data_IF_025061117636
#
_entry.id   IF_025061117636
#
_cell.length_a   1.000
_cell.length_b   1.000
_cell.length_c   1.000
_cell.angle_alpha   90.00
_cell.angle_beta   90.00
_cell.angle_gamma   90.00
#
_symmetry.space_group_name_H-M   'P 1'
#
loop_
_entity.id
_entity.type
_entity.pdbx_description
1 polymer ?
#
# COMPACT_ATOMS: atom_id res chain seq x y z
N UNK A 1 -23.96 -31.28 21.58
CA UNK A 1 -22.52 -30.94 21.33
C UNK A 1 -21.91 -29.50 21.09
N UNK A 2 -20.89 -29.56 22.58
CA UNK A 2 -20.35 -28.31 22.51
C UNK A 2 -19.58 -27.75 21.38
N UNK A 3 -19.88 -26.14 21.40
CA UNK A 3 -18.89 -25.37 20.93
C UNK A 3 -18.49 -24.77 21.94
N UNK A 4 -16.99 -25.14 22.02
CA UNK A 4 -15.83 -24.28 22.92
C UNK A 4 -15.57 -23.32 22.08
N UNK A 5 -15.77 -21.74 22.75
CA UNK A 5 -15.59 -20.75 22.07
C UNK A 5 -13.86 -20.67 22.48
N UNK A 6 -13.32 -20.59 21.27
CA UNK A 6 -11.71 -20.27 20.77
C UNK A 6 -11.85 -18.80 21.65
N UNK A 7 -10.65 -18.71 22.70
CA UNK A 7 -9.85 -17.21 23.26
C UNK A 7 -9.42 -16.81 22.17
N UNK A 8 -9.23 -15.44 21.84
CA UNK A 8 -8.42 -15.08 20.53
C UNK A 8 -7.23 -15.00 21.17
N UNK A 9 -6.31 -14.86 20.02
CA UNK A 9 -4.83 -15.58 20.17
C UNK A 9 -4.35 -13.98 20.72
N UNK A 10 -3.51 -14.18 21.67
CA UNK A 10 -3.11 -12.92 22.73
C UNK A 10 -2.25 -12.63 21.48
N UNK A 11 -2.07 -11.19 21.42
CA UNK A 11 -1.60 -10.57 20.43
C UNK A 11 -0.40 -10.04 21.04
N UNK A 12 0.53 -9.72 20.39
CA UNK A 12 1.94 -8.98 20.60
C UNK A 12 2.01 -7.52 20.89
N UNK A 13 1.87 -7.19 22.28
CA UNK A 13 1.88 -5.99 22.31
C UNK A 13 3.09 -5.09 21.35
N UNK A 14 3.11 -4.30 20.47
CA UNK A 14 3.94 -3.10 20.57
C UNK A 14 3.76 -2.16 21.03
N UNK A 15 4.82 -1.00 21.68
CA UNK A 15 4.92 -0.38 22.57
C UNK A 15 5.82 0.53 22.11
N UNK A 16 5.92 1.94 22.10
CA UNK A 16 6.35 3.00 21.58
C UNK A 16 7.17 3.35 22.99
N UNK A 17 8.46 3.38 23.39
CA UNK A 17 9.11 4.04 24.63
C UNK A 17 9.67 5.28 23.88
N UNK A 18 9.45 6.52 24.93
CA UNK A 18 9.96 7.78 24.74
C UNK A 18 11.02 7.38 25.67
N UNK A 19 12.29 7.76 25.29
CA UNK A 19 13.36 8.05 26.11
C UNK A 19 13.59 9.60 26.65
N UNK A 20 12.75 10.16 27.21
CA UNK A 20 12.96 11.02 27.94
C UNK A 20 13.74 11.21 29.42
N UNK A 21 14.65 11.57 29.62
CA UNK A 21 14.89 11.39 31.07
C UNK A 21 14.03 12.51 31.74
N UNK A 22 13.67 11.73 32.77
CA UNK A 22 12.74 12.07 34.15
C UNK A 22 11.47 12.05 33.76
N UNK A 23 10.66 10.90 33.83
CA UNK A 23 9.25 11.28 34.73
C UNK A 23 9.01 9.39 34.85
N UNK A 24 9.17 9.17 36.41
CA UNK A 24 8.58 7.55 36.55
C UNK A 24 7.35 7.22 36.85
N UNK A 25 6.40 7.42 35.88
CA UNK A 25 5.04 6.45 35.92
C UNK A 25 5.32 4.98 35.03
N UNK A 26 5.74 4.83 36.31
CA UNK A 26 5.69 2.98 35.85
C UNK A 26 4.10 2.39 35.90
N UNK A 27 3.43 2.32 34.88
CA UNK A 27 2.47 1.31 34.54
C UNK A 27 3.22 0.43 34.38
N UNK A 28 2.63 -0.50 35.16
CA UNK A 28 3.39 -2.08 34.97
C UNK A 28 2.99 -2.63 33.91
N UNK A 29 3.51 -2.76 32.56
CA UNK A 29 3.49 -3.08 31.57
C UNK A 29 3.91 -4.37 31.72
N UNK A 30 3.27 -5.53 31.76
CA UNK A 30 2.97 -6.90 31.57
C UNK A 30 4.01 -7.58 30.30
N UNK A 31 4.92 -7.86 30.64
CA UNK A 31 6.51 -8.20 29.54
C UNK A 31 5.92 -9.51 29.85
N UNK A 32 5.53 -9.87 28.45
CA UNK A 32 5.85 -11.45 28.01
C UNK A 32 7.05 -11.71 28.04
N UNK A 33 7.75 -13.41 27.45
CA UNK A 33 8.66 -13.51 27.31
C UNK A 33 9.87 -13.29 26.00
N UNK A 34 8.74 -12.31 25.21
CA UNK A 34 9.71 -11.81 24.12
C UNK A 34 8.64 -10.45 23.82
N UNK A 35 9.34 -9.34 23.56
CA UNK A 35 8.72 -8.09 23.13
C UNK A 35 9.51 -7.17 22.27
N UNK A 36 9.20 -6.32 21.15
CA UNK A 36 9.07 -5.30 19.92
C UNK A 36 9.57 -3.87 20.89
N UNK A 37 10.43 -3.31 20.95
CA UNK A 37 10.68 -2.29 21.26
C UNK A 37 10.87 -1.34 19.92
N UNK A 38 9.98 -0.18 19.69
CA UNK A 38 10.02 0.57 18.62
C UNK A 38 10.20 1.98 19.06
N UNK A 39 11.43 2.49 18.08
CA UNK A 39 11.98 3.89 18.63
C UNK A 39 11.32 5.11 17.59
N UNK A 40 11.04 5.73 18.40
CA UNK A 40 9.85 6.73 17.15
C UNK A 40 10.70 7.62 17.12
N UNK A 41 11.78 8.12 17.73
CA UNK A 41 12.76 9.36 16.77
C UNK A 41 13.33 8.54 15.72
N UNK A 42 13.90 7.26 15.45
CA UNK A 42 14.28 6.45 14.28
C UNK A 42 13.65 6.60 13.37
N UNK A 43 11.89 6.43 13.82
CA UNK A 43 11.20 5.88 12.69
C UNK A 43 10.77 8.17 11.72
N UNK A 44 10.87 8.64 13.21
CA UNK A 44 10.74 10.13 12.42
C UNK A 44 11.64 10.69 11.04
N UNK A 45 12.61 10.09 12.10
CA UNK A 45 14.01 10.48 11.12
C UNK A 45 14.03 9.40 9.74
N UNK A 46 13.76 8.48 9.35
CA UNK A 46 13.65 7.59 8.61
C UNK A 46 12.46 8.22 7.36
N UNK A 47 11.39 8.69 8.16
CA UNK A 47 10.40 9.59 7.40
C UNK A 47 10.98 10.50 6.68
N UNK A 48 11.61 11.37 7.46
CA UNK A 48 12.16 12.40 7.03
C UNK A 48 12.92 12.29 6.08
N UNK A 49 13.91 11.55 6.62
CA UNK A 49 15.26 11.59 4.90
C UNK A 49 14.15 10.68 3.68
N UNK A 50 13.31 9.84 3.96
CA UNK A 50 12.60 9.19 2.66
C UNK A 50 11.73 10.37 2.13
N UNK A 51 10.93 11.26 2.80
CA UNK A 51 10.55 12.80 2.31
C UNK A 51 11.46 13.60 2.03
N UNK A 52 12.40 13.61 2.06
CA UNK A 52 13.21 14.61 1.35
C UNK A 52 13.70 13.92 -0.25
N UNK A 53 14.23 12.61 0.02
CA UNK A 53 14.53 11.78 -1.83
C UNK A 53 12.80 12.59 -2.72
N UNK A 54 12.09 13.36 -1.62
CA UNK A 54 10.57 12.60 -2.91
C UNK A 54 10.78 13.66 -3.93
N UNK A 55 10.40 13.77 -5.03
CA UNK A 55 10.10 14.88 -6.07
C UNK A 55 9.01 15.98 -5.90
N UNK A 56 8.93 16.94 -5.75
CA UNK A 56 8.01 17.77 -5.53
C UNK A 56 6.61 17.01 -6.36
N UNK A 57 5.42 17.01 -5.35
CA UNK A 57 4.37 16.43 -5.70
C UNK A 57 4.04 15.17 -5.39
N UNK A 58 5.14 14.43 -5.03
CA UNK A 58 5.09 13.05 -5.01
C UNK A 58 4.66 13.19 -3.28
N UNK A 59 4.17 11.61 -2.82
CA UNK A 59 3.94 11.50 -1.49
C UNK A 59 4.16 9.90 -0.83
N UNK A 60 4.91 9.77 0.14
CA UNK A 60 4.62 8.38 1.00
C UNK A 60 3.93 7.45 0.66
N UNK A 61 3.64 6.35 0.80
CA UNK A 61 2.33 5.73 0.64
C UNK A 61 3.11 4.10 0.92
N UNK A 62 3.94 4.16 2.54
CA UNK A 62 4.78 2.78 2.86
C UNK A 62 3.70 1.44 3.34
N UNK A 63 3.90 -0.05 2.81
CA UNK A 63 3.36 -0.86 2.91
C UNK A 63 3.39 -1.42 4.48
N UNK A 64 2.02 -1.09 5.06
CA UNK A 64 2.04 -1.74 6.58
C UNK A 64 1.49 -2.94 6.36
N UNK A 65 1.31 -3.79 5.95
CA UNK A 65 1.11 -5.43 5.51
C UNK A 65 1.46 -5.80 6.75
N UNK A 66 1.15 -7.46 6.72
CA UNK A 66 2.11 -8.34 7.83
C UNK A 66 2.10 -7.72 9.26
N UNK A 67 0.99 -6.79 9.74
CA UNK A 67 0.95 -6.12 10.86
C UNK A 67 2.15 -5.00 11.54
N UNK A 68 2.60 -4.52 10.20
CA UNK A 68 3.40 -3.89 9.53
C UNK A 68 5.27 -4.67 9.64
N UNK A 69 4.86 -5.98 9.28
CA UNK A 69 5.78 -6.86 9.14
C UNK A 69 6.70 -7.09 10.41
N UNK A 70 5.62 -7.47 11.26
CA UNK A 70 5.47 -7.31 12.77
C UNK A 70 5.88 -6.63 13.98
N UNK A 71 5.83 -5.24 13.61
CA UNK A 71 5.86 -3.99 14.52
C UNK A 71 4.96 -3.42 15.19
N UNK A 72 3.81 -3.81 14.06
CA UNK A 72 2.55 -3.38 14.67
C UNK A 72 2.07 -2.40 13.65
N UNK A 73 1.53 -2.64 13.02
CA UNK A 73 0.21 -2.20 11.72
C UNK A 73 -0.41 -0.75 12.73
N UNK A 74 -1.43 -1.41 13.13
CA UNK A 74 -2.13 0.13 14.04
C UNK A 74 -1.01 0.92 14.44
N UNK A 75 -0.17 0.80 14.96
CA UNK A 75 0.73 1.61 15.71
C UNK A 75 1.47 2.32 14.87
N UNK A 76 2.40 1.38 13.96
CA UNK A 76 3.16 2.56 12.75
C UNK A 76 2.55 3.02 12.33
N UNK A 77 1.34 2.93 11.70
CA UNK A 77 0.27 3.80 10.64
C UNK A 77 -0.35 5.12 11.82
N UNK A 78 -0.38 5.27 12.85
CA UNK A 78 -0.81 6.07 13.43
C UNK A 78 0.58 7.25 13.97
N UNK A 79 1.63 6.80 14.13
CA UNK A 79 2.68 7.57 14.23
C UNK A 79 3.12 8.07 12.90
N UNK A 80 3.11 6.98 11.71
CA UNK A 80 2.92 7.61 10.43
C UNK A 80 2.16 8.50 9.77
N UNK A 81 0.81 8.74 10.59
CA UNK A 81 0.02 9.77 10.26
C UNK A 81 0.34 11.34 11.03
N UNK A 82 0.81 10.97 11.92
CA UNK A 82 1.22 12.22 13.45
C UNK A 82 2.61 12.94 12.39
N UNK A 83 3.46 12.48 11.32
CA UNK A 83 4.37 12.74 10.44
C UNK A 83 3.65 13.10 8.72
N UNK A 84 2.53 13.42 9.25
CA UNK A 84 1.71 13.65 8.02
C UNK A 84 1.57 13.10 6.64
N UNK A 85 2.25 11.42 6.95
CA UNK A 85 1.80 10.50 6.00
C UNK A 85 0.55 10.07 5.63
N UNK A 86 -0.30 10.17 4.74
CA UNK A 86 -1.90 9.68 4.48
C UNK A 86 -2.07 8.76 3.36
N UNK A 87 -0.99 7.98 3.28
CA UNK A 87 -1.23 6.67 2.18
C UNK A 87 -0.59 5.87 2.59
N UNK A 88 -0.97 4.46 2.91
CA UNK A 88 -1.18 3.15 3.26
C UNK A 88 -0.64 2.04 2.68
N UNK A 89 -0.27 0.99 2.17
CA UNK A 89 -0.61 -0.38 1.54
C UNK A 89 -0.57 -1.39 2.38
N UNK A 90 -1.96 -2.25 2.37
CA UNK A 90 -1.94 -3.28 3.20
C UNK A 90 -2.11 -4.94 1.87
N UNK A 91 -2.20 -5.86 2.54
CA UNK A 91 -2.40 -6.96 1.68
C UNK A 91 -3.77 -7.59 1.56
N UNK A 92 -4.52 -7.22 2.26
CA UNK A 92 -6.31 -7.77 2.50
C UNK A 92 -6.75 -6.60 2.89
N UNK A 93 -8.00 -6.67 2.54
CA UNK A 93 -9.17 -5.97 3.65
C UNK A 93 -9.51 -6.02 4.97
N UNK A 94 -9.08 -6.97 5.37
CA UNK A 94 -9.37 -7.23 6.70
C UNK A 94 -7.64 -6.63 7.37
N UNK A 95 -6.80 -6.09 7.14
CA UNK A 95 -6.04 -5.66 7.39
C UNK A 95 -5.94 -4.03 7.19
N UNK A 96 -6.78 -3.32 6.30
CA UNK A 96 -7.74 -2.35 6.05
C UNK A 96 -8.38 -2.12 7.12
N UNK A 97 -9.51 -2.75 7.48
CA UNK A 97 -10.04 -2.90 8.23
C UNK A 97 -9.81 -2.60 9.87
N UNK A 98 -8.80 -3.19 10.17
CA UNK A 98 -8.20 -3.48 11.31
C UNK A 98 -7.26 -1.44 11.55
N UNK A 99 -6.62 -1.20 10.34
CA UNK A 99 -6.47 0.04 10.50
C UNK A 99 -7.05 1.26 10.87
N UNK A 100 -8.27 1.17 10.23
CA UNK A 100 -9.66 1.99 10.10
C UNK A 100 -10.61 1.84 11.52
N UNK A 101 -9.95 0.86 12.16
CA UNK A 101 -11.01 0.50 13.67
C UNK A 101 -9.55 1.24 14.23
N UNK A 102 -8.69 1.08 14.15
CA UNK A 102 -7.64 1.92 14.91
C UNK A 102 -7.25 3.17 14.93
N UNK A 103 -7.85 4.08 14.01
CA UNK A 103 -7.97 5.51 13.82
C UNK A 103 -7.24 6.30 12.92
N UNK A 104 -6.57 5.22 12.28
CA UNK A 104 -5.56 5.43 10.51
C UNK A 104 -6.16 6.20 9.69
N UNK A 105 -5.71 7.50 9.37
CA UNK A 105 -6.03 8.70 8.46
C UNK A 105 -5.33 8.14 7.06
N UNK A 106 -6.66 8.87 6.23
CA UNK A 106 -5.75 8.64 4.97
C UNK A 106 -6.35 7.79 4.34
N UNK A 107 -5.39 7.60 2.88
CA UNK A 107 -5.49 6.43 1.82
C UNK A 107 -5.27 4.78 2.14
N UNK A 108 -5.76 4.13 2.26
CA UNK A 108 -5.34 2.76 2.21
C UNK A 108 -5.54 1.68 0.79
N UNK A 109 -4.84 1.19 0.58
CA UNK A 109 -4.75 0.84 -0.33
C UNK A 109 -4.81 -0.61 -0.21
N UNK A 110 -5.11 -1.67 -0.74
CA UNK A 110 -5.09 -2.88 -0.58
C UNK A 110 -4.60 -3.91 -2.00
N UNK A 111 -3.17 -4.15 -1.58
CA UNK A 111 -2.76 -4.58 -2.73
C UNK A 111 -2.99 -5.86 -3.07
N UNK A 112 -3.85 -7.12 -2.45
CA UNK A 112 -4.38 -8.32 -2.91
C UNK A 112 -5.70 -7.99 -3.45
N UNK A 113 -5.94 -9.71 -4.04
CA UNK A 113 -7.25 -10.23 -4.24
C UNK A 113 -8.05 -9.78 -2.63
N UNK A 114 -9.23 -8.92 -3.50
CA UNK A 114 -10.54 -9.43 -2.68
C UNK A 114 -11.61 -9.85 -2.74
N UNK A 115 -12.25 -10.64 -2.64
CA UNK A 115 -13.41 -11.69 -3.09
C UNK A 115 -14.68 -10.43 -3.51
N UNK A 116 -15.25 -10.25 -4.35
CA UNK A 116 -16.45 -9.38 -4.84
C UNK A 116 -17.54 -9.66 -3.32
N UNK A 117 -17.75 -10.34 -2.66
CA UNK A 117 -18.92 -10.51 -1.56
C UNK A 117 -18.08 -9.81 0.01
N UNK A 118 -17.23 -8.76 -0.20
CA UNK A 118 -16.59 -7.92 0.58
C UNK A 118 -16.68 -6.55 -0.26
N UNK A 119 -16.89 -6.32 -1.21
CA UNK A 119 -17.46 -4.70 -1.90
C UNK A 119 -18.46 -4.17 -0.73
N UNK A 120 -18.87 -4.83 -0.55
CA UNK A 120 -19.52 -3.58 1.16
C UNK A 120 -18.55 -2.95 1.88
N UNK A 121 -17.70 -3.75 2.66
CA UNK A 121 -16.73 -3.43 3.23
C UNK A 121 -15.58 -2.57 2.90
N UNK A 122 -15.73 -2.45 1.60
CA UNK A 122 -14.33 -2.17 0.73
C UNK A 122 -15.30 -0.56 0.77
N UNK A 123 -16.82 -0.22 0.87
CA UNK A 123 -17.59 1.15 1.25
C UNK A 123 -17.46 1.64 1.71
N UNK A 124 -18.11 0.66 3.10
CA UNK A 124 -17.90 1.05 4.63
C UNK A 124 -16.75 1.58 5.60
N UNK A 125 -15.77 0.96 4.90
CA UNK A 125 -14.59 1.23 5.59
C UNK A 125 -13.74 1.97 4.82
N UNK A 126 -14.11 2.68 3.23
CA UNK A 126 -13.06 3.64 2.64
C UNK A 126 -11.93 3.13 2.22
N UNK A 127 -11.81 1.81 1.98
CA UNK A 127 -10.30 0.95 1.06
C UNK A 127 -10.71 1.44 -0.10
N UNK A 128 -9.76 1.46 -0.31
CA UNK A 128 -8.94 1.75 -2.26
C UNK A 128 -8.63 0.10 -2.38
N UNK A 129 -9.19 -0.58 -3.41
CA UNK A 129 -8.93 -2.18 -3.68
C UNK A 129 -8.02 -1.87 -5.58
N UNK A 130 -6.90 -2.78 -5.17
CA UNK A 130 -6.10 -3.33 -6.57
C UNK A 130 -7.12 -3.66 -7.45
N UNK A 131 -7.39 -2.99 -8.98
CA UNK A 131 -7.85 -4.16 -9.70
C UNK A 131 -6.57 -4.64 -10.76
N UNK A 132 -6.81 -6.18 -10.68
CA UNK A 132 -5.29 -7.28 -10.96
C UNK A 132 -5.50 -7.14 -12.19
N UNK A 133 -6.88 -7.33 -13.12
CA UNK A 133 -7.07 -7.86 -14.53
C UNK A 133 -8.61 -6.98 -14.78
N UNK A 134 -8.99 -7.35 -15.91
CA UNK A 134 -10.11 -6.59 -16.50
C UNK A 134 -11.06 -7.54 -15.97
N UNK A 135 -10.87 -8.47 -16.47
CA UNK A 135 -11.91 -10.12 -15.39
C UNK A 135 -12.43 -9.37 -14.18
N UNK A 136 -11.30 -9.46 -13.36
CA UNK A 136 -11.72 -9.08 -11.71
C UNK A 136 -12.77 -7.72 -11.64
N UNK A 137 -12.17 -6.55 -12.29
CA UNK A 137 -12.84 -5.68 -12.55
C UNK A 137 -14.27 -5.57 -13.01
N UNK A 138 -14.78 -6.58 -14.20
CA UNK A 138 -15.89 -6.74 -14.60
C UNK A 138 -16.95 -7.59 -12.86
N UNK A 139 -16.01 -8.30 -12.33
CA UNK A 139 -16.65 -8.89 -11.30
C UNK A 139 -16.99 -7.84 -10.31
N UNK A 140 -16.10 -7.07 -9.65
CA UNK A 140 -16.45 -6.01 -8.96
C UNK A 140 -17.42 -4.82 -9.26
N UNK A 141 -17.32 -4.66 -10.46
CA UNK A 141 -18.40 -3.31 -10.80
C UNK A 141 -19.46 -4.65 -11.14
N UNK A 142 -19.57 -5.69 -10.77
CA UNK A 142 -21.10 -6.23 -11.06
C UNK A 142 -22.23 -6.24 -9.54
N UNK A 143 -21.11 -5.84 -8.83
CA UNK A 143 -21.50 -5.62 -7.30
C UNK A 143 -22.19 -4.63 -7.26
N UNK A 144 -22.35 -3.13 -7.97
CA UNK A 144 -23.39 -2.14 -8.42
C UNK A 144 -23.07 -0.87 -7.28
N UNK A 145 -21.93 -1.12 -6.76
CA UNK A 145 -21.59 0.02 -5.33
C UNK A 145 -19.77 0.71 -5.90
N UNK A 146 -20.04 1.68 -6.05
CA UNK A 146 -18.98 2.71 -6.18
C UNK A 146 -17.72 2.47 -5.27
N UNK A 147 -16.60 1.61 -6.08
CA UNK A 147 -15.47 2.08 -4.74
C UNK A 147 -14.35 2.60 -6.05
N UNK A 148 -13.51 3.02 -5.13
CA UNK A 148 -11.91 3.50 -5.60
C UNK A 148 -11.27 2.45 -5.64
N UNK A 149 -10.43 2.70 -6.67
CA UNK A 149 -9.39 1.51 -7.53
C UNK A 149 -8.24 2.36 -7.87
N UNK A 150 -7.00 1.21 -7.40
CA UNK A 150 -5.61 1.53 -8.61
C UNK A 150 -5.70 0.35 -9.18
N UNK A 151 -5.48 0.63 -10.48
CA UNK A 151 -5.25 -0.51 -11.75
C UNK A 151 -3.68 -0.89 -11.43
N UNK A 152 -3.43 -2.22 -11.18
CA UNK A 152 -1.81 -2.24 -11.47
C UNK A 152 -1.90 -3.06 -12.63
N UNK A 153 -0.82 -2.70 -13.24
CA UNK A 153 -0.28 -2.95 -14.40
C UNK A 153 1.10 -3.61 -13.95
N UNK A 154 1.16 -5.05 -15.25
CA UNK A 154 2.38 -5.64 -15.29
C UNK A 154 3.19 -5.04 -15.96
N UNK A 155 4.39 -5.12 -15.32
CA UNK A 155 5.79 -4.48 -16.56
C UNK A 155 7.05 -5.57 -16.50
N UNK A 156 6.33 -6.48 -16.14
CA UNK A 156 7.50 -7.71 -15.87
C UNK A 156 7.55 -8.50 -14.65
N UNK A 157 7.20 -8.37 -13.51
CA UNK A 157 6.87 -9.00 -12.63
C UNK A 157 6.46 -10.65 -12.53
N UNK A 158 4.98 -10.46 -13.59
CA UNK A 158 4.42 -11.66 -14.16
C UNK A 158 4.07 -11.87 -12.62
N UNK A 159 3.57 -11.92 -11.61
CA UNK A 159 2.70 -12.24 -10.22
C UNK A 159 1.19 -11.20 -10.20
N UNK A 160 1.07 -10.35 -10.39
CA UNK A 160 -0.11 -9.55 -10.47
C UNK A 160 -0.24 -8.30 -11.42
N UNK A 161 -1.19 -8.11 -12.02
CA UNK A 161 -1.38 -7.13 -12.80
C UNK A 161 -1.97 -7.01 -14.14
N UNK A 162 -2.49 -6.49 -14.49
CA UNK A 162 -3.23 -6.03 -16.45
C UNK A 162 -1.15 -6.25 -17.00
N UNK A 163 -1.19 -6.98 -18.11
CA UNK A 163 0.05 -6.32 -19.10
C UNK A 163 -0.01 -5.31 -19.66
N UNK A 164 0.98 -4.43 -19.39
CA UNK A 164 0.69 -3.19 -20.33
C UNK A 164 0.56 -2.46 -21.72
N UNK A 165 1.09 -3.93 -21.99
CA UNK A 165 0.77 -3.48 -23.93
C UNK A 165 -0.90 -4.20 -23.99
N UNK A 166 -1.14 -4.80 -22.94
CA UNK A 166 -2.98 -5.14 -23.09
C UNK A 166 -3.82 -3.56 -23.11
N UNK A 167 -3.71 -2.52 -23.74
CA UNK A 167 -4.16 -1.17 -23.71
C UNK A 167 -6.14 -1.28 -23.80
N UNK A 168 -6.09 -2.28 -24.53
CA UNK A 168 -7.66 -2.20 -24.46
C UNK A 168 -8.40 -2.71 -23.82
N UNK A 169 -7.92 -3.85 -22.79
CA UNK A 169 -8.18 -4.04 -21.30
C UNK A 169 -8.05 -3.50 -20.57
N UNK A 170 -7.04 -2.76 -20.58
CA UNK A 170 -6.98 -1.68 -19.27
C UNK A 170 -8.29 -0.57 -19.65
N UNK A 171 -8.15 -0.24 -21.25
CA UNK A 171 -9.15 1.13 -21.14
C UNK A 171 -10.78 0.28 -20.85
N UNK A 172 -10.95 -0.85 -21.06
CA UNK A 172 -12.58 -1.08 -20.45
C UNK A 172 -12.44 -1.32 -18.95
N UNK A 173 -11.85 -1.09 -18.76
CA UNK A 173 -11.97 -1.25 -16.76
C UNK A 173 -12.40 0.35 -16.15
N UNK A 174 -12.08 1.50 -17.26
CA UNK A 174 -12.65 2.86 -17.15
C UNK A 174 -13.52 2.77 -17.74
N UNK A 175 -14.31 2.22 -18.36
CA UNK A 175 -15.76 2.21 -18.93
C UNK A 175 -16.69 1.69 -17.64
N UNK A 176 -16.18 1.36 -16.54
CA UNK A 176 -16.99 -0.08 -15.53
C UNK A 176 -17.18 1.08 -14.35
N UNK A 177 -18.68 1.02 -14.56
CA UNK A 177 -19.49 2.12 -13.84
C UNK A 177 -19.22 2.52 -12.63
N UNK A 178 -19.34 1.63 -11.66
CA UNK A 178 -18.86 1.33 -10.26
C UNK A 178 -17.71 1.47 -9.69
N UNK A 179 -16.63 1.71 -11.00
CA UNK A 179 -14.89 1.41 -10.46
C UNK A 179 -14.85 2.86 -10.72
N UNK A 180 -14.69 3.61 -9.20
CA UNK A 180 -13.53 5.34 -9.58
C UNK A 180 -12.04 4.97 -9.57
N UNK A 181 -11.64 5.00 -10.56
CA UNK A 181 -10.06 4.88 -10.97
C UNK A 181 -9.53 6.24 -10.48
N UNK A 182 -8.90 5.94 -9.25
CA UNK A 182 -7.77 6.65 -8.63
C UNK A 182 -6.64 6.59 -8.59
N UNK A 183 -5.61 6.03 -9.23
CA UNK A 183 -4.83 6.04 -9.39
C UNK A 183 -4.07 4.53 -10.21
N UNK A 184 -2.36 4.26 -10.85
CA UNK A 184 -2.43 3.12 -11.45
C UNK A 184 -0.93 3.37 -10.78
N UNK A 185 -0.24 1.75 -10.55
CA UNK A 185 0.97 1.13 -10.59
C UNK A 185 1.61 0.21 -10.86
N UNK A 186 2.80 0.62 -10.71
CA UNK A 186 3.50 -0.83 -11.11
C UNK A 186 4.68 -1.14 -9.99
N UNK A 187 5.26 -2.90 -10.14
CA UNK A 187 6.19 -3.15 -9.22
C UNK A 187 7.48 -3.74 -9.89
N UNK A 188 8.29 -3.27 -8.96
CA UNK A 188 9.36 -3.77 -9.65
C UNK A 188 10.11 -5.03 -9.40
N UNK A 189 10.47 -5.53 -10.37
CA UNK A 189 10.82 -7.47 -9.63
C UNK A 189 11.84 -7.35 -9.58
N UNK A 190 12.87 -6.52 -9.73
CA UNK A 190 14.50 -6.25 -8.89
C UNK A 190 14.56 -5.47 -7.65
N UNK A 191 15.21 -5.78 -6.20
CA UNK A 191 14.92 -5.44 -4.87
C UNK A 191 16.27 -4.81 -4.75
N UNK A 192 17.37 -5.23 -5.60
CA UNK A 192 18.72 -4.89 -5.53
C UNK A 192 19.03 -4.16 -6.37
N UNK A 193 19.37 -2.99 -6.63
CA UNK A 193 19.50 -2.00 -7.38
C UNK A 193 20.53 -1.37 -7.51
N UNK A 194 21.46 -1.73 -6.56
CA UNK A 194 22.78 -1.28 -6.50
C UNK A 194 23.84 -1.95 -7.99
N UNK A 195 22.83 -3.44 -8.06
CA UNK A 195 23.74 -3.80 -9.35
C UNK A 195 23.44 -3.00 -10.77
N UNK A 196 24.06 -2.65 -11.27
CA UNK A 196 23.84 -2.04 -12.76
C UNK A 196 23.15 -3.05 -13.73
N UNK A 197 22.96 -4.11 -13.71
CA UNK A 197 22.14 -5.15 -14.35
C UNK A 197 20.94 -5.05 -14.05
N UNK A 198 20.52 -4.97 -12.68
CA UNK A 198 18.97 -4.75 -12.02
C UNK A 198 18.54 -3.05 -12.00
N UNK A 199 19.27 -2.48 -12.20
CA UNK A 199 18.75 -0.89 -12.32
C UNK A 199 18.77 -0.76 -13.65
N UNK A 200 19.32 -1.67 -14.77
CA UNK A 200 18.83 -1.30 -16.39
C UNK A 200 17.98 -2.13 -16.67
N UNK A 201 17.09 -2.99 -15.92
CA UNK A 201 15.89 -3.78 -15.64
C UNK A 201 14.66 -2.92 -15.41
N UNK A 202 15.04 -2.42 -13.96
CA UNK A 202 14.12 -1.56 -13.10
C UNK A 202 13.79 -0.37 -13.96
N UNK A 203 14.76 0.00 -14.79
CA UNK A 203 14.99 1.51 -16.06
C UNK A 203 13.65 1.08 -17.00
N UNK A 204 13.67 -0.07 -17.65
CA UNK A 204 12.86 -0.43 -18.49
C UNK A 204 11.24 -0.84 -18.16
N UNK A 205 11.43 -1.65 -17.05
CA UNK A 205 10.04 -1.41 -16.45
C UNK A 205 9.19 -0.23 -15.95
N UNK A 206 10.07 0.55 -15.59
CA UNK A 206 9.65 2.27 -15.47
C UNK A 206 9.77 2.83 -16.93
N UNK A 207 10.51 2.66 -17.88
CA UNK A 207 9.95 3.21 -19.28
C UNK A 207 8.39 2.43 -19.69
N UNK A 208 8.53 1.22 -19.83
CA UNK A 208 7.39 0.54 -19.94
C UNK A 208 6.09 0.87 -19.29
N UNK A 209 6.32 1.21 -17.78
CA UNK A 209 5.02 1.52 -17.57
C UNK A 209 4.60 3.00 -17.56
N UNK A 210 5.64 4.00 -17.58
CA UNK A 210 5.27 5.45 -18.00
C UNK A 210 4.82 5.43 -19.65
N UNK A 211 5.03 4.82 -20.89
CA UNK A 211 5.01 4.86 -21.63
C UNK A 211 3.29 3.94 -21.62
N UNK A 212 3.19 3.23 -21.02
CA UNK A 212 1.61 2.84 -21.17
C UNK A 212 0.31 3.90 -20.93
N UNK A 213 1.08 4.12 -19.66
CA UNK A 213 0.10 5.52 -18.86
C UNK A 213 0.46 6.82 -19.69
N UNK A 214 1.18 7.11 -20.41
CA UNK A 214 1.22 8.15 -21.82
C UNK A 214 0.21 7.78 -22.73
N UNK A 215 0.48 6.57 -23.02
CA UNK A 215 -1.09 6.00 -24.31
C UNK A 215 -2.28 6.60 -23.78
N UNK A 216 -2.77 5.47 -22.69
CA UNK A 216 -3.87 5.90 -21.48
C UNK A 216 -4.17 6.95 -21.60
N UNK A 217 -3.65 7.85 -20.95
CA UNK A 217 -4.05 9.83 -20.97
C UNK A 217 -4.29 10.02 -22.25
N UNK A 218 -3.39 9.49 -23.20
CA UNK A 218 -3.93 10.04 -24.79
C UNK A 218 -5.29 10.27 -25.17
N UNK A 219 -5.49 8.46 -24.61
CA UNK A 219 -6.92 7.69 -25.28
C UNK A 219 -7.82 8.80 -24.42
N UNK A 220 -7.74 9.65 -23.52
CA UNK A 220 -8.45 10.16 -22.76
C UNK A 220 -9.26 9.25 -21.19
N UNK A 221 -8.22 8.43 -20.77
CA UNK A 221 -8.30 7.77 -19.21
C UNK A 221 -7.88 8.32 -18.68
N UNK A 222 -8.58 8.83 -17.65
CA UNK A 222 -8.18 10.00 -16.07
C UNK A 222 -7.21 8.78 -15.08
N UNK A 223 -5.90 9.15 -14.85
CA UNK A 223 -5.31 8.52 -13.92
C UNK A 223 -4.67 9.60 -13.36
N UNK A 224 -5.11 10.40 -11.91
CA UNK A 224 -4.70 11.23 -11.06
C UNK A 224 -3.70 10.57 -10.87
N UNK A 225 -2.94 9.88 -9.88
CA UNK A 225 -2.13 9.20 -9.19
C UNK A 225 -1.38 7.77 -10.03
N UNK A 226 -0.07 8.14 -9.90
CA UNK A 226 0.87 6.78 -10.63
C UNK A 226 2.02 6.68 -9.37
N UNK A 227 2.41 5.37 -9.19
CA UNK A 227 3.28 4.92 -7.99
C UNK A 227 3.77 3.37 -8.59
N UNK A 228 5.39 3.62 -8.49
CA UNK A 228 6.12 2.72 -9.04
C UNK A 228 7.13 2.15 -8.08
N UNK A 229 7.67 2.96 -7.26
CA UNK A 229 8.94 2.80 -6.41
C UNK A 229 8.73 2.03 -5.05
N UNK A 230 9.29 1.00 -4.56
CA UNK A 230 9.95 0.78 -3.45
C UNK A 230 10.92 1.36 -2.87
N UNK A 231 11.18 1.07 -1.54
CA UNK A 231 12.17 1.21 -0.69
C UNK A 231 13.30 1.67 -1.84
N UNK A 232 14.03 0.59 -2.05
CA UNK A 232 15.16 0.05 -2.96
C UNK A 232 14.96 1.28 -4.38
N UNK A 233 13.86 1.42 -5.01
CA UNK A 233 13.80 2.09 -6.04
C UNK A 233 13.77 3.09 -5.71
N UNK A 234 13.37 4.08 -4.48
CA UNK A 234 13.44 5.26 -4.34
C UNK A 234 15.02 5.61 -3.49
N UNK A 235 15.88 5.06 -3.40
CA UNK A 235 16.92 5.17 -2.81
C UNK A 235 18.25 5.05 -3.82
N UNK A 236 17.52 4.14 -5.07
CA UNK A 236 19.06 3.92 -5.96
C UNK A 236 18.34 4.26 -7.05
N UNK A 237 17.27 4.73 -7.62
CA UNK A 237 16.49 4.79 -9.24
C UNK A 237 15.24 5.49 -8.96
N UNK A 238 15.72 7.12 -8.09
CA UNK A 238 14.37 7.96 -8.19
C UNK A 238 14.10 8.48 -9.25
N UNK A 239 15.25 8.46 -10.42
CA UNK A 239 14.92 8.75 -11.69
C UNK A 239 13.64 8.46 -12.51
N UNK A 240 13.52 7.18 -11.97
CA UNK A 240 12.47 6.18 -12.45
C UNK A 240 10.91 7.04 -11.65
N UNK A 241 10.98 7.86 -10.96
CA UNK A 241 9.66 8.06 -10.24
C UNK A 241 9.10 9.65 -10.75
N UNK A 242 9.99 9.87 -11.71
CA UNK A 242 8.96 11.05 -12.56
C UNK A 242 9.33 12.20 -11.69
#
# INVERSE_FOLDING_TARGET
>A
GLYGCAEPFNRSVSTFKNYCQGDRSMTEFYQGRAWIELNRAALRHNVEQLQALLPPNCALMPAVKANAYGHGAVLIARELNALGVNAFCVATVFEGIELRQGGVAGEILILGYTHPQYVPLLVQYHLTQTILDHRYALELNACGQIIHVHIKLDTGMHRLGERCENLDKIQRIFACQFLCVTGAYTHLYEDDLTLPSNREAALTQGKAFYQAIGQLKHIGCQIPKVHILASSGLLHCSEIGG
#
